data_IF_360002257685
#
_entry.id   IF_360002257685
#
_cell.length_a   1.000
_cell.length_b   1.000
_cell.length_c   1.000
_cell.angle_alpha   90.00
_cell.angle_beta   90.00
_cell.angle_gamma   90.00
#
_symmetry.space_group_name_H-M   'P 1'
#
loop_
_entity.id
_entity.type
_entity.pdbx_description
1 polymer ?
#
# COMPACT_ATOMS: atom_id res chain seq x y z
N UNK A 1 -14.49 -16.45 17.50
CA UNK A 1 -13.16 -17.61 17.67
C UNK A 1 -12.48 -17.11 18.66
N UNK A 2 -12.01 -18.06 19.67
CA UNK A 2 -11.30 -17.45 20.90
C UNK A 2 -9.67 -17.35 20.31
N UNK A 3 -8.80 -16.48 20.78
CA UNK A 3 -7.20 -16.35 20.02
C UNK A 3 -6.23 -17.88 20.18
N UNK A 4 -7.05 -18.80 21.18
CA UNK A 4 -6.21 -19.75 20.92
C UNK A 4 -7.06 -20.65 20.23
N UNK A 5 -7.82 -20.73 19.36
CA UNK A 5 -8.13 -21.74 18.47
C UNK A 5 -7.81 -21.85 17.42
N UNK A 6 -7.58 -20.09 16.99
CA UNK A 6 -6.39 -19.55 15.87
C UNK A 6 -5.17 -20.46 15.89
N UNK A 7 -4.87 -21.61 14.75
CA UNK A 7 -3.92 -22.31 14.24
C UNK A 7 -3.02 -21.26 13.72
N UNK A 8 -2.92 -20.99 12.55
CA UNK A 8 -2.35 -21.02 11.24
C UNK A 8 -2.96 -19.86 10.34
N UNK A 9 -2.48 -18.60 9.66
CA UNK A 9 -2.88 -18.09 8.58
C UNK A 9 -2.07 -17.66 7.72
N UNK A 10 -2.67 -18.68 6.73
CA UNK A 10 -1.98 -17.96 5.61
C UNK A 10 -2.03 -16.53 5.02
N UNK A 11 -0.99 -16.07 4.49
CA UNK A 11 -0.63 -14.60 4.16
C UNK A 11 -0.29 -14.16 2.40
N UNK A 12 -0.89 -13.68 1.58
CA UNK A 12 -0.48 -13.89 0.04
C UNK A 12 -0.55 -12.35 -0.13
N UNK A 13 0.84 -11.73 -0.39
CA UNK A 13 1.36 -10.81 -0.88
C UNK A 13 1.64 -10.87 -2.46
N UNK A 14 0.92 -11.05 -3.30
CA UNK A 14 1.26 -10.70 -4.74
C UNK A 14 1.63 -9.68 -5.55
N UNK A 15 2.93 -9.86 -5.74
CA UNK A 15 3.70 -8.51 -6.59
C UNK A 15 3.51 -8.91 -8.43
N UNK A 16 4.19 -8.03 -9.57
CA UNK A 16 4.07 -8.01 -10.32
C UNK A 16 4.72 -9.41 -11.29
N UNK A 17 6.08 -9.89 -10.71
CA UNK A 17 6.92 -10.85 -10.99
C UNK A 17 7.35 -11.73 -9.79
N UNK A 18 6.33 -11.60 -8.62
CA UNK A 18 6.92 -12.34 -7.38
C UNK A 18 5.61 -13.10 -6.77
N UNK A 19 5.37 -13.96 -5.59
CA UNK A 19 4.46 -13.91 -4.82
C UNK A 19 5.07 -13.93 -3.48
N UNK A 20 4.75 -12.87 -2.53
CA UNK A 20 5.34 -13.33 -1.30
C UNK A 20 4.10 -13.92 -0.59
N UNK A 21 4.67 -15.29 0.44
CA UNK A 21 3.73 -16.40 1.46
C UNK A 21 4.55 -15.96 2.61
N UNK A 22 3.25 -16.29 3.41
CA UNK A 22 3.74 -16.01 4.98
C UNK A 22 2.73 -16.97 5.42
N UNK A 23 3.31 -17.94 6.50
CA UNK A 23 2.66 -18.96 7.35
C UNK A 23 2.65 -18.08 8.98
N UNK A 24 1.41 -17.59 9.59
CA UNK A 24 2.10 -17.14 10.81
C UNK A 24 1.16 -18.41 11.25
N UNK A 25 2.03 -18.33 12.96
CA UNK A 25 1.18 -19.40 13.58
C UNK A 25 1.08 -18.87 15.14
N UNK A 26 0.71 -19.47 16.24
CA UNK A 26 0.77 -19.08 17.38
C UNK A 26 -0.18 -17.69 17.65
N UNK A 27 -0.98 -17.23 17.20
CA UNK A 27 -1.83 -16.38 17.26
C UNK A 27 -0.91 -14.79 16.52
N UNK A 28 -0.40 -15.01 15.64
CA UNK A 28 0.19 -14.48 14.60
C UNK A 28 1.86 -13.68 15.63
N UNK A 29 1.76 -14.65 16.26
CA UNK A 29 3.70 -13.99 16.73
C UNK A 29 4.77 -14.98 16.44
N UNK A 30 4.58 -15.95 15.55
CA UNK A 30 5.35 -16.61 14.88
C UNK A 30 5.50 -16.69 13.30
N UNK A 31 6.41 -16.49 12.75
CA UNK A 31 6.18 -17.04 11.22
C UNK A 31 7.16 -18.52 11.04
N UNK A 32 5.69 -19.16 11.00
CA UNK A 32 6.18 -20.67 10.50
C UNK A 32 7.10 -20.67 9.51
N UNK A 33 6.62 -20.51 8.28
CA UNK A 33 7.02 -20.43 7.07
C UNK A 33 7.29 -19.02 6.29
N UNK A 34 8.02 -18.58 5.32
CA UNK A 34 8.13 -17.42 4.76
C UNK A 34 8.64 -17.77 3.66
N UNK A 35 8.33 -17.04 2.02
CA UNK A 35 9.11 -17.32 1.01
C UNK A 35 8.44 -16.13 -0.02
N UNK A 36 9.67 -15.84 -0.79
CA UNK A 36 9.24 -14.71 -2.19
C UNK A 36 9.17 -15.60 -2.97
N UNK A 37 8.24 -16.26 -3.84
CA UNK A 37 8.48 -16.96 -5.33
C UNK A 37 8.38 -15.71 -6.13
N UNK A 38 9.59 -15.60 -7.15
CA UNK A 38 9.82 -15.35 -8.15
C UNK A 38 9.31 -16.48 -9.49
N UNK A 39 8.57 -15.41 -9.97
CA UNK A 39 7.70 -16.18 -11.13
C UNK A 39 8.49 -15.72 -12.88
N UNK A 40 8.60 -16.31 -13.51
CA UNK A 40 8.96 -16.47 -14.93
C UNK A 40 8.24 -15.37 -16.15
N UNK A 41 9.11 -14.16 -15.37
CA UNK A 41 8.50 -13.12 -16.56
C UNK A 41 7.75 -13.68 -17.95
N UNK A 42 8.86 -13.99 -18.30
CA UNK A 42 8.25 -14.79 -19.70
C UNK A 42 6.81 -15.44 -19.54
N UNK A 43 6.56 -16.21 -18.66
CA UNK A 43 5.67 -16.62 -18.42
C UNK A 43 4.48 -15.75 -17.97
N UNK A 44 4.83 -14.52 -17.74
CA UNK A 44 3.49 -14.36 -16.68
C UNK A 44 2.99 -13.04 -18.16
N UNK A 45 4.24 -12.74 -19.02
CA UNK A 45 3.31 -12.41 -19.95
C UNK A 45 2.52 -13.48 -20.90
N UNK A 46 2.50 -14.29 -21.12
CA UNK A 46 1.33 -14.81 -21.86
C UNK A 46 0.02 -15.00 -21.36
N UNK A 47 -0.13 -14.11 -20.07
CA UNK A 47 -1.25 -14.13 -19.65
C UNK A 47 -2.05 -12.51 -20.55
N UNK A 48 -3.52 -12.57 -20.59
CA UNK A 48 -3.69 -11.80 -21.53
C UNK A 48 -4.51 -10.31 -19.91
N UNK A 49 -4.35 -11.14 -19.19
CA UNK A 49 -4.97 -10.16 -17.72
C UNK A 49 -4.31 -10.92 -16.22
N UNK A 50 -4.24 -9.77 -15.72
CA UNK A 50 -3.88 -10.14 -14.45
C UNK A 50 -4.73 -11.32 -13.27
N UNK A 51 -5.57 -10.93 -13.74
CA UNK A 51 -6.17 -12.37 -13.02
C UNK A 51 -6.11 -13.42 -13.34
N UNK A 52 -6.29 -13.75 -14.93
CA UNK A 52 -6.07 -14.82 -15.64
C UNK A 52 -4.49 -15.59 -15.08
N UNK A 53 -4.01 -14.80 -14.27
CA UNK A 53 -2.39 -15.75 -13.64
C UNK A 53 -3.06 -16.25 -12.96
N UNK A 54 -4.27 -16.39 -12.19
CA UNK A 54 -4.52 -16.63 -10.57
C UNK A 54 -4.46 -18.62 -10.47
N UNK A 55 -4.41 -19.47 -11.29
CA UNK A 55 -4.04 -20.78 -11.83
C UNK A 55 -2.90 -21.13 -11.48
N UNK A 56 -1.97 -20.52 -12.20
CA UNK A 56 -0.73 -20.58 -12.04
C UNK A 56 -0.14 -20.09 -11.26
N UNK A 57 -0.22 -19.31 -10.46
CA UNK A 57 0.41 -18.89 -8.82
C UNK A 57 -0.80 -19.91 -7.92
N UNK A 58 -1.16 -20.11 -7.77
CA UNK A 58 -2.34 -20.94 -7.03
C UNK A 58 -1.59 -22.20 -6.72
N UNK A 59 -1.31 -22.85 -8.19
CA UNK A 59 -0.64 -24.44 -8.55
C UNK A 59 1.09 -23.93 -7.83
N UNK A 60 1.32 -22.80 -8.09
CA UNK A 60 3.25 -22.66 -7.55
C UNK A 60 3.05 -22.67 -5.72
N UNK A 61 1.95 -22.11 -5.19
CA UNK A 61 1.69 -21.87 -4.25
C UNK A 61 1.45 -23.02 -3.30
N UNK A 62 1.09 -23.56 -3.53
CA UNK A 62 0.45 -24.92 -3.27
C UNK A 62 1.66 -26.37 -3.21
N UNK A 63 2.22 -26.18 -4.82
CA UNK A 63 3.33 -27.10 -4.65
C UNK A 63 4.37 -26.62 -3.95
N UNK A 64 4.75 -25.56 -3.72
CA UNK A 64 5.76 -24.84 -2.41
C UNK A 64 5.47 -25.15 -1.30
N UNK A 65 4.49 -25.35 -0.95
CA UNK A 65 3.58 -25.60 0.59
C UNK A 65 3.79 -27.13 1.04
N UNK A 66 3.51 -27.92 -0.37
CA UNK A 66 3.52 -29.63 -0.30
C UNK A 66 4.70 -29.93 -0.21
N UNK A 67 6.00 -29.20 -0.62
CA UNK A 67 7.34 -29.57 -0.86
C UNK A 67 8.15 -28.88 0.58
N UNK A 68 7.38 -28.22 1.26
CA UNK A 68 7.46 -28.08 3.11
C UNK A 68 7.10 -28.93 3.90
N UNK A 69 6.15 -29.88 3.12
CA UNK A 69 5.35 -30.81 4.12
C UNK A 69 4.26 -30.25 4.66
N UNK A 70 4.02 -28.93 4.44
CA UNK A 70 2.88 -28.51 5.42
C UNK A 70 1.40 -28.76 4.97
N UNK A 71 0.91 -29.35 6.26
CA UNK A 71 -0.64 -29.49 5.89
C UNK A 71 -1.41 -28.71 6.02
N UNK A 72 -2.37 -28.44 4.90
CA UNK A 72 -3.52 -27.32 4.75
C UNK A 72 -4.46 -27.07 5.67
N UNK A 73 -5.19 -28.83 6.23
CA UNK A 73 -5.73 -28.62 7.40
C UNK A 73 -4.93 -27.53 8.81
N UNK A 74 -4.21 -27.32 8.86
CA UNK A 74 -3.72 -26.02 10.16
C UNK A 74 -4.07 -25.19 9.48
N UNK A 75 -4.52 -24.59 8.50
CA UNK A 75 -5.14 -23.26 8.46
C UNK A 75 -6.48 -22.93 8.74
N UNK A 76 -6.51 -22.05 9.39
CA UNK A 76 -8.21 -21.16 10.05
C UNK A 76 -8.48 -20.29 8.81
N UNK A 77 -7.39 -19.59 8.49
CA UNK A 77 -7.96 -18.30 7.31
C UNK A 77 -6.68 -18.37 6.50
N UNK A 78 -7.22 -17.62 5.39
CA UNK A 78 -6.34 -17.00 4.26
C UNK A 78 -6.80 -15.50 4.08
N UNK A 79 -5.76 -15.15 3.97
CA UNK A 79 -5.40 -13.25 3.15
C UNK A 79 -5.07 -12.70 2.37
N UNK A 80 -5.59 -12.28 1.55
CA UNK A 80 -4.76 -11.79 0.37
C UNK A 80 -4.37 -10.51 0.83
N UNK A 81 -3.60 -9.50 -0.18
CA UNK A 81 -3.82 -8.21 -0.55
C UNK A 81 -5.27 -7.88 -1.58
N UNK A 82 -5.32 -6.59 -0.74
CA UNK A 82 -7.03 -5.84 -1.12
C UNK A 82 -7.41 -5.46 -2.47
N UNK A 83 -6.15 -5.55 -3.50
CA UNK A 83 -6.47 -5.02 -4.26
C UNK A 83 -6.80 -3.58 -4.57
N UNK A 84 -7.41 -3.32 -6.11
CA UNK A 84 -7.89 -2.40 -6.94
C UNK A 84 -9.57 -2.46 -6.91
N UNK A 85 -10.36 -2.79 -5.35
CA UNK A 85 -11.58 -2.38 -5.64
C UNK A 85 -12.04 -1.25 -5.03
N UNK A 86 -12.74 -0.77 -6.09
CA UNK A 86 -13.39 1.04 -5.38
C UNK A 86 -14.52 0.91 -4.77
N UNK A 87 -14.67 1.59 -3.79
CA UNK A 87 -16.06 1.94 -2.87
C UNK A 87 -15.46 1.10 -1.66
N UNK A 88 -14.76 0.06 -0.94
CA UNK A 88 -14.17 -0.24 -0.13
C UNK A 88 -14.24 1.24 0.99
N UNK A 89 -14.16 0.67 2.38
CA UNK A 89 -13.33 1.29 4.01
C UNK A 89 -11.99 0.41 4.32
N UNK A 90 -11.87 1.38 4.93
CA UNK A 90 -10.78 0.74 6.11
C UNK A 90 -11.14 -0.54 7.06
N UNK A 91 -10.29 -1.50 6.91
CA UNK A 91 -10.64 -2.58 7.39
C UNK A 91 -10.37 -3.80 6.93
N UNK A 92 -11.03 -4.96 7.24
CA UNK A 92 -11.14 -6.14 6.87
C UNK A 92 -12.74 -6.27 6.30
N UNK A 93 -12.40 -7.46 4.69
CA UNK A 93 -13.97 -8.07 4.53
C UNK A 93 -13.74 -9.44 4.39
N UNK A 94 -14.47 -10.20 4.58
CA UNK A 94 -14.63 -11.33 4.06
C UNK A 94 -14.98 -11.49 2.36
N UNK A 95 -14.12 -12.48 2.01
CA UNK A 95 -13.97 -12.38 0.52
C UNK A 95 -15.39 -13.76 -0.07
N UNK A 96 -16.17 -12.96 -0.82
CA UNK A 96 -17.44 -13.93 -1.34
C UNK A 96 -17.84 -14.06 -2.27
N UNK A 97 -18.40 -14.67 -3.16
CA UNK A 97 -18.80 -15.08 -4.45
C UNK A 97 -18.88 -13.43 -5.17
N UNK A 98 -19.54 -12.25 -4.83
CA UNK A 98 -19.43 -11.07 -5.48
C UNK A 98 -18.38 -10.64 -5.38
N UNK A 99 -17.39 -10.39 -4.31
CA UNK A 99 -15.95 -9.71 -4.49
C UNK A 99 -15.59 -10.66 -5.45
N UNK A 100 -15.09 -11.90 -5.24
CA UNK A 100 -14.31 -12.70 -6.07
C UNK A 100 -14.69 -12.51 -7.80
N UNK A 101 -16.14 -12.29 -8.02
CA UNK A 101 -16.23 -11.91 -9.51
C UNK A 101 -15.94 -10.99 -9.92
N UNK A 102 -15.92 -9.83 -8.98
CA UNK A 102 -16.05 -8.73 -9.20
C UNK A 102 -14.28 -7.97 -9.27
N UNK A 103 -13.48 -8.98 -8.57
CA UNK A 103 -11.97 -8.89 -8.88
C UNK A 103 -11.45 -9.53 -9.87
N UNK A 104 -12.12 -10.44 -10.54
CA UNK A 104 -12.00 -11.20 -11.18
C UNK A 104 -12.52 -10.37 -12.86
N UNK A 105 -12.81 -9.66 -12.51
CA UNK A 105 -13.80 -8.96 -13.74
C UNK A 105 -12.05 -8.10 -14.36
N UNK A 106 -12.14 -8.42 -15.66
CA UNK A 106 -11.35 -7.29 -16.67
C UNK A 106 -11.55 -5.71 -16.79
N UNK A 107 -12.90 -5.22 -16.21
CA UNK A 107 -12.73 -3.63 -15.75
C UNK A 107 -12.60 -2.78 -14.69
N UNK A 108 -11.96 -4.07 -13.65
CA UNK A 108 -11.04 -3.02 -12.76
C UNK A 108 -9.83 -2.80 -13.13
N UNK A 109 -8.86 -1.96 -12.42
CA UNK A 109 -7.47 -1.81 -13.19
C UNK A 109 -6.17 -3.54 -12.88
N UNK A 110 -5.80 -3.27 -14.39
CA UNK A 110 -5.02 -4.53 -14.06
C UNK A 110 -3.75 -4.24 -12.86
N UNK A 111 -3.94 -4.02 -12.12
CA UNK A 111 -2.96 -4.60 -10.79
C UNK A 111 -2.25 -6.01 -10.03
N UNK A 112 -1.51 -6.02 -9.89
CA UNK A 112 -0.94 -7.51 -9.05
C UNK A 112 -2.11 -7.69 -7.75
N UNK A 113 -1.99 -6.69 -7.29
CA UNK A 113 -2.35 -6.87 -5.96
C UNK A 113 -4.08 -7.28 -5.83
N UNK A 114 -4.53 -7.51 -7.02
CA UNK A 114 -5.69 -8.01 -7.23
C UNK A 114 -6.07 -9.02 -7.25
N UNK A 115 -4.52 -9.94 -7.47
CA UNK A 115 -4.46 -11.32 -7.57
C UNK A 115 -4.87 -11.82 -5.89
N UNK A 116 -4.62 -10.59 -4.74
CA UNK A 116 -4.51 -11.55 -3.43
C UNK A 116 -6.15 -12.25 -3.39
N UNK A 117 -7.20 -11.56 -3.61
CA UNK A 117 -8.39 -12.14 -3.01
C UNK A 117 -8.82 -13.18 -3.55
N UNK A 118 -8.44 -13.23 -4.96
CA UNK A 118 -8.42 -14.37 -5.87
C UNK A 118 -7.76 -15.33 -5.27
N UNK A 119 -6.14 -15.27 -5.13
CA UNK A 119 -5.67 -16.28 -4.79
C UNK A 119 -5.88 -17.00 -3.17
N UNK A 120 -6.38 -16.07 -2.36
CA UNK A 120 -7.20 -16.51 -1.18
C UNK A 120 -8.09 -16.89 -0.56
N UNK A 121 -9.23 -16.51 -1.79
CA UNK A 121 -10.66 -17.29 -1.76
C UNK A 121 -10.54 -18.59 -2.55
N UNK A 122 -9.76 -18.99 -4.00
CA UNK A 122 -9.08 -19.72 -3.95
C UNK A 122 -8.57 -21.21 -3.94
N UNK A 123 -8.30 -20.76 -2.73
CA UNK A 123 -7.51 -22.27 -1.89
C UNK A 123 -7.84 -21.91 -0.43
N UNK A 124 -8.39 -21.18 -0.03
CA UNK A 124 -9.50 -21.33 1.36
C UNK A 124 -10.88 -22.21 0.89
N UNK A 125 -11.52 -21.51 -0.29
CA UNK A 125 -12.69 -22.64 -0.65
C UNK A 125 -13.14 -24.15 -0.06
N UNK A 126 -11.77 -25.04 -0.90
CA UNK A 126 -11.74 -25.82 -1.01
C UNK A 126 -11.82 -26.82 0.60
N UNK A 127 -11.25 -26.24 1.37
CA UNK A 127 -10.65 -25.85 2.71
C UNK A 127 -11.92 -25.69 3.93
N UNK A 128 -13.09 -25.64 3.01
CA UNK A 128 -14.09 -24.83 3.71
C UNK A 128 -13.58 -23.77 4.98
N UNK A 129 -12.87 -23.42 5.01
CA UNK A 129 -12.10 -22.12 5.92
C UNK A 129 -12.38 -20.52 4.99
N UNK A 130 -12.61 -19.51 6.30
CA UNK A 130 -12.83 -18.12 5.48
C UNK A 130 -11.46 -17.59 4.83
N UNK A 131 -11.45 -17.19 4.15
CA UNK A 131 -10.68 -15.74 3.25
C UNK A 131 -11.32 -14.41 3.58
N UNK A 132 -9.82 -13.84 3.81
CA UNK A 132 -10.09 -12.49 3.61
C UNK A 132 -9.39 -11.02 2.84
N UNK A 133 -9.80 -10.08 2.36
CA UNK A 133 -8.81 -8.68 2.29
C UNK A 133 -8.66 -8.30 3.40
N UNK A 134 -7.56 -7.67 3.32
CA UNK A 134 -7.48 -6.61 4.74
C UNK A 134 -7.01 -5.31 4.11
N UNK A 135 -7.51 -4.05 4.51
CA UNK A 135 -6.92 -2.79 3.91
C UNK A 135 -6.44 -2.80 2.66
N UNK A 136 -7.06 -2.61 1.70
CA UNK A 136 -7.40 -2.06 0.27
C UNK A 136 -6.50 -0.65 0.12
N UNK A 137 -5.82 -1.00 -1.03
CA UNK A 137 -5.12 0.68 -1.45
C UNK A 137 -6.50 1.34 -1.61
N UNK A 138 -7.52 0.96 -1.83
CA UNK A 138 -8.76 1.50 -2.19
C UNK A 138 -9.71 1.91 -0.86
N UNK A 139 -9.22 1.60 -0.17
CA UNK A 139 -9.89 1.51 1.46
C UNK A 139 -10.01 2.87 2.28
N UNK A 140 -10.21 3.99 1.54
CA UNK A 140 -10.23 4.79 2.48
C UNK A 140 -11.49 5.37 2.81
N UNK A 141 -11.96 6.24 4.02
CA UNK A 141 -12.66 6.94 4.14
C UNK A 141 -12.77 8.05 4.28
N UNK A 142 -12.76 8.76 3.37
CA UNK A 142 -12.74 9.87 2.38
C UNK A 142 -13.62 10.98 3.24
N UNK A 143 -13.70 12.24 3.59
CA UNK A 143 -14.35 13.12 4.14
C UNK A 143 -15.18 13.58 2.69
N UNK A 144 -16.72 13.56 2.52
CA UNK A 144 -17.38 14.23 1.17
C UNK A 144 -16.93 14.96 1.08
N UNK A 145 -16.01 16.55 1.68
CA UNK A 145 -15.22 17.74 1.27
C UNK A 145 -14.19 17.08 0.70
N UNK A 146 -13.10 16.38 1.35
CA UNK A 146 -11.99 16.14 0.40
C UNK A 146 -12.30 15.48 -0.59
N UNK A 147 -13.38 14.81 -1.06
CA UNK A 147 -13.75 14.20 -2.43
C UNK A 147 -13.83 15.12 -3.24
N UNK A 148 -14.21 16.38 -3.50
CA UNK A 148 -14.91 17.34 -4.00
C UNK A 148 -13.53 18.05 -4.81
N UNK A 149 -13.71 17.90 -5.92
CA UNK A 149 -12.16 18.63 -6.59
C UNK A 149 -13.08 19.66 -7.66
N UNK A 150 -11.97 20.62 -8.63
CA UNK A 150 -12.60 21.54 -9.10
C UNK A 150 -13.16 21.35 -10.36
N UNK A 151 -13.37 19.88 -10.80
CA UNK A 151 -14.38 19.45 -12.08
C UNK A 151 -15.41 18.28 -11.17
N UNK A 152 -16.73 19.03 -11.89
CA UNK A 152 -18.11 18.20 -11.49
C UNK A 152 -17.75 16.54 -11.73
N UNK A 153 -17.14 15.96 -12.83
CA UNK A 153 -16.73 14.86 -13.27
C UNK A 153 -15.56 14.15 -12.72
N UNK A 154 -14.77 14.90 -11.81
CA UNK A 154 -13.96 13.67 -11.16
C UNK A 154 -13.94 14.25 -9.69
N UNK A 155 -14.08 12.93 -9.28
CA UNK A 155 -13.92 13.07 -7.47
C UNK A 155 -13.07 12.32 -7.39
N UNK A 156 -12.37 12.78 -6.39
CA UNK A 156 -11.09 12.58 -5.94
C UNK A 156 -11.41 10.86 -4.79
N UNK A 157 -10.57 9.80 -5.19
CA UNK A 157 -10.44 8.87 -4.53
C UNK A 157 -8.88 8.60 -3.72
N UNK A 158 -9.26 7.72 -2.79
CA UNK A 158 -8.06 7.60 -1.91
C UNK A 158 -7.53 5.99 -2.40
N UNK A 159 -6.32 5.92 -3.45
CA UNK A 159 -5.46 4.87 -3.45
C UNK A 159 -4.01 5.79 -3.56
N UNK A 160 -3.92 4.93 -1.59
CA UNK A 160 -2.50 4.94 -0.83
C UNK A 160 -2.38 3.47 -0.05
N UNK A 161 -1.22 3.62 0.31
CA UNK A 161 -0.68 2.45 1.10
C UNK A 161 -1.49 2.38 2.50
N UNK A 162 -2.35 1.87 2.31
CA UNK A 162 -3.28 2.05 3.91
C UNK A 162 -2.75 0.90 4.81
N UNK A 163 -2.45 -0.30 4.35
CA UNK A 163 -2.47 -1.27 5.04
C UNK A 163 -0.96 -0.53 6.10
N UNK A 164 0.05 -0.35 5.48
CA UNK A 164 1.36 0.21 6.04
C UNK A 164 0.81 1.23 7.23
N UNK A 165 -0.04 2.21 6.38
CA UNK A 165 0.21 3.17 7.13
C UNK A 165 -0.78 3.07 8.48
N UNK A 166 -1.58 2.30 8.35
CA UNK A 166 -2.74 1.78 9.94
C UNK A 166 -1.61 0.82 10.13
N UNK A 167 -1.19 0.07 10.13
CA UNK A 167 0.03 -0.59 10.81
C UNK A 167 0.96 0.02 11.43
N UNK A 168 1.36 1.11 10.70
CA UNK A 168 2.25 1.71 11.89
C UNK A 168 1.87 2.68 13.06
N UNK A 169 0.31 3.21 12.55
CA UNK A 169 -0.66 4.14 13.82
C UNK A 169 -0.79 2.97 14.70
N UNK A 170 -0.78 2.06 14.52
CA UNK A 170 -0.95 0.80 15.46
C UNK A 170 0.07 0.46 16.41
N UNK A 171 1.08 0.47 15.45
CA UNK A 171 2.07 0.12 16.48
C UNK A 171 2.95 1.21 16.84
N UNK A 172 3.01 2.50 16.72
CA UNK A 172 3.38 3.62 17.38
C UNK A 172 2.14 3.34 18.46
N UNK A 173 1.29 3.60 18.55
CA UNK A 173 0.38 3.55 19.86
C UNK A 173 0.55 3.03 21.07
N UNK A 174 0.30 1.95 20.36
CA UNK A 174 0.62 0.56 21.23
C UNK A 174 1.86 0.90 22.18
N UNK A 175 2.74 1.71 21.41
CA UNK A 175 4.04 1.80 21.90
C UNK A 175 3.97 2.61 22.95
N UNK A 176 3.19 3.98 23.15
CA UNK A 176 2.79 5.01 23.99
C UNK A 176 1.65 4.49 24.86
N UNK A 177 0.96 2.90 24.89
CA UNK A 177 0.20 2.38 25.62
C UNK A 177 -1.32 3.19 25.37
N UNK A 178 -1.60 3.57 24.11
CA UNK A 178 -2.74 3.96 23.34
C UNK A 178 -3.73 3.51 22.71
N UNK A 179 -4.91 3.76 22.54
CA UNK A 179 -5.45 3.36 21.44
C UNK A 179 -5.15 4.13 19.86
N UNK A 180 -4.73 3.84 18.96
CA UNK A 180 -4.67 4.64 17.76
C UNK A 180 -5.97 5.40 17.38
N UNK A 181 -6.65 4.65 17.84
CA UNK A 181 -8.49 5.48 17.40
C UNK A 181 -8.22 6.65 18.45
N UNK A 182 -7.90 6.92 18.84
CA UNK A 182 -7.77 7.80 20.09
C UNK A 182 -7.05 8.81 19.49
N UNK A 183 -6.03 8.72 18.53
CA UNK A 183 -5.04 9.43 18.39
C UNK A 183 -5.48 10.07 16.73
N UNK A 184 -4.76 11.22 16.47
CA UNK A 184 -4.46 11.99 15.13
C UNK A 184 -3.34 11.85 14.13
N UNK A 185 -3.31 11.31 12.88
CA UNK A 185 -1.69 10.72 12.50
C UNK A 185 -1.79 11.60 11.14
N UNK A 186 -0.38 12.16 11.07
CA UNK A 186 -0.23 12.19 9.55
C UNK A 186 0.61 10.85 8.77
N UNK A 187 0.63 9.95 8.37
CA UNK A 187 1.26 8.90 7.93
C UNK A 187 1.79 8.70 6.55
N UNK A 188 2.69 9.36 6.22
CA UNK A 188 3.78 9.38 4.92
C UNK A 188 4.30 8.27 4.26
N UNK A 189 3.78 6.99 3.49
CA UNK A 189 4.47 6.44 3.09
C UNK A 189 5.02 6.57 2.40
N UNK A 190 7.11 5.97 2.42
CA UNK A 190 7.56 6.64 0.96
C UNK A 190 8.69 5.24 0.67
N UNK A 191 7.62 4.87 -0.76
CA UNK A 191 8.73 3.71 -1.01
C UNK A 191 8.97 4.26 -2.79
N UNK A 192 9.09 2.98 -3.81
CA UNK A 192 8.64 3.45 -5.06
C UNK A 192 7.53 4.55 -5.45
N UNK A 193 6.43 4.72 -4.81
CA UNK A 193 5.54 5.93 -4.76
C UNK A 193 5.46 6.03 -3.42
N UNK A 194 4.93 7.38 -3.25
CA UNK A 194 4.93 7.86 -1.80
C UNK A 194 3.58 8.66 -1.66
N UNK A 195 2.80 8.03 -0.49
CA UNK A 195 1.55 8.68 -0.41
C UNK A 195 1.25 9.41 1.04
N UNK A 196 0.49 10.07 1.25
CA UNK A 196 0.70 10.51 2.93
C UNK A 196 -0.67 10.98 3.26
N UNK A 197 -1.41 10.30 4.66
CA UNK A 197 -2.85 10.27 4.89
C UNK A 197 -2.92 10.79 5.86
N UNK A 198 -3.93 11.75 6.22
CA UNK A 198 -4.86 12.03 7.35
C UNK A 198 -5.53 11.52 7.99
N UNK A 199 -5.18 10.52 9.44
CA UNK A 199 -6.24 9.66 10.31
C UNK A 199 -6.22 10.33 11.09
N UNK A 200 -7.77 9.88 11.22
CA UNK A 200 -8.55 10.27 12.33
C UNK A 200 -9.78 8.86 13.09
N UNK A 201 -9.61 8.62 14.33
CA UNK A 201 -10.79 7.82 14.47
C UNK A 201 -10.24 6.32 14.27
N UNK A 202 -9.29 6.26 13.38
CA UNK A 202 -8.32 4.80 13.12
C UNK A 202 -8.86 4.58 11.90
N UNK A 203 -9.57 6.29 10.84
CA UNK A 203 -9.40 6.09 9.82
C UNK A 203 -9.25 6.71 8.67
N UNK A 204 -8.63 6.61 8.02
CA UNK A 204 -7.95 7.64 6.71
C UNK A 204 -9.33 8.55 6.23
N UNK A 205 -9.25 10.04 6.32
CA UNK A 205 -10.44 11.12 6.59
C UNK A 205 -9.61 11.64 5.23
N UNK A 206 -8.74 11.89 4.59
CA UNK A 206 -7.97 12.80 3.81
C UNK A 206 -6.27 11.97 3.31
N UNK A 207 -6.17 12.18 2.24
CA UNK A 207 -4.68 11.54 1.40
C UNK A 207 -4.04 12.58 0.35
N UNK A 208 -2.85 12.56 0.69
CA UNK A 208 -2.42 13.16 -0.96
C UNK A 208 -1.69 12.06 -1.62
N UNK A 209 -2.03 11.54 -2.48
CA UNK A 209 -1.95 9.79 -2.81
C UNK A 209 -1.04 9.21 -4.41
N UNK A 210 -1.45 8.80 -4.88
CA UNK A 210 -1.14 8.23 -6.35
C UNK A 210 -1.14 9.35 -7.40
N UNK A 211 -1.71 10.12 -7.89
CA UNK A 211 -1.36 11.37 -8.99
C UNK A 211 -1.86 12.60 -8.41
N UNK A 212 -2.19 12.95 -7.00
CA UNK A 212 -2.43 14.31 -6.16
C UNK A 212 -1.42 14.46 -5.54
N UNK A 213 -0.39 13.36 -5.02
CA UNK A 213 0.49 13.54 -4.11
C UNK A 213 1.39 13.95 -4.66
N UNK A 214 2.74 13.85 -3.65
CA UNK A 214 4.44 14.83 -3.92
C UNK A 214 4.99 12.90 -4.86
N UNK A 215 5.63 13.96 -5.91
CA UNK A 215 6.98 13.01 -6.62
C UNK A 215 7.25 12.40 -6.01
N UNK A 216 7.63 10.83 -6.53
CA UNK A 216 8.05 9.68 -5.92
C UNK A 216 9.11 9.45 -6.62
N UNK A 217 10.09 8.04 -5.97
CA UNK A 217 11.20 7.77 -7.08
C UNK A 217 10.87 7.40 -8.38
N UNK A 218 9.18 6.93 -8.98
CA UNK A 218 8.96 6.88 -10.34
C UNK A 218 7.76 7.11 -10.35
N UNK A 219 6.97 8.16 -9.68
CA UNK A 219 5.54 8.98 -10.07
C UNK A 219 5.98 9.88 -10.25
N UNK A 220 5.69 11.19 -11.21
CA UNK A 220 5.29 12.48 -10.99
C UNK A 220 4.82 13.27 -9.99
N UNK A 221 3.89 12.62 -9.32
CA UNK A 221 2.85 12.93 -8.45
C UNK A 221 1.81 14.41 -8.81
N UNK A 222 1.61 15.23 -8.31
CA UNK A 222 0.44 16.40 -8.89
C UNK A 222 1.25 17.40 -9.40
N UNK A 223 0.94 17.44 -11.23
CA UNK A 223 2.03 18.49 -11.55
C UNK A 223 0.95 19.48 -12.40
N UNK A 224 1.36 20.48 -13.03
CA UNK A 224 0.36 21.90 -14.25
C UNK A 224 -0.07 21.21 -14.53
N UNK A 225 -1.53 21.28 -14.52
CA UNK A 225 -2.51 20.66 -15.58
C UNK A 225 -2.64 21.26 -16.98
N UNK A 226 -2.41 21.99 -16.94
CA UNK A 226 -2.15 22.65 -18.48
C UNK A 226 -0.67 22.51 -18.86
N UNK A 227 0.49 22.37 -18.57
CA UNK A 227 1.31 21.73 -18.67
C UNK A 227 1.18 19.97 -19.23
N UNK A 228 0.32 19.79 -17.85
CA UNK A 228 0.25 18.13 -18.50
C UNK A 228 -0.68 17.95 -19.56
N UNK A 229 -1.78 18.65 -19.74
CA UNK A 229 -2.44 18.47 -21.04
C UNK A 229 -1.64 18.57 -22.32
N UNK A 230 -0.83 19.90 -21.83
CA UNK A 230 -0.07 19.85 -23.84
C UNK A 230 0.76 18.96 -24.15
N UNK A 231 1.45 18.00 -22.85
CA UNK A 231 1.96 16.95 -23.33
C UNK A 231 0.88 16.04 -23.84
N UNK A 232 -0.15 15.37 -23.77
CA UNK A 232 -1.22 14.89 -23.80
C UNK A 232 -1.58 15.07 -25.45
N UNK A 233 -1.45 16.12 -25.61
CA UNK A 233 -1.76 16.76 -27.19
C UNK A 233 -0.79 17.31 -28.30
N UNK A 234 0.70 16.85 -27.73
CA UNK A 234 1.62 17.64 -28.45
C UNK A 234 1.88 16.20 -29.55
N UNK A 235 0.90 15.19 -29.99
CA UNK A 235 1.50 14.42 -30.87
C UNK A 235 2.26 13.93 -31.18
N UNK A 236 3.20 13.40 -29.94
CA UNK A 236 4.44 12.66 -29.54
C UNK A 236 4.56 12.00 -28.64
N UNK A 237 3.65 11.94 -27.76
CA UNK A 237 3.30 11.02 -26.71
C UNK A 237 1.91 10.56 -26.79
N UNK A 238 2.41 8.86 -26.37
CA UNK A 238 1.03 8.63 -26.58
C UNK A 238 0.19 8.23 -25.15
N UNK A 239 -1.04 7.89 -25.08
CA UNK A 239 -1.59 7.43 -23.74
C UNK A 239 -0.64 6.18 -22.93
N UNK A 240 -0.02 5.23 -23.61
CA UNK A 240 0.35 4.45 -22.68
C UNK A 240 2.17 5.20 -22.00
N UNK A 241 2.39 6.50 -23.18
CA UNK A 241 3.78 7.21 -22.54
C UNK A 241 2.96 8.00 -21.50
N UNK A 242 1.87 8.67 -21.36
CA UNK A 242 1.20 9.61 -20.41
C UNK A 242 1.14 8.68 -19.08
N UNK A 243 0.93 7.97 -19.55
CA UNK A 243 0.30 6.88 -17.63
C UNK A 243 1.97 6.14 -17.23
N UNK A 244 2.76 5.94 -18.09
CA UNK A 244 4.45 5.54 -17.71
C UNK A 244 4.89 6.97 -17.16
N UNK A 245 4.55 8.60 -17.47
CA UNK A 245 5.10 9.69 -17.17
C UNK A 245 4.27 9.57 -15.48
N UNK A 246 3.06 9.36 -15.49
CA UNK A 246 2.58 9.06 -14.58
C UNK A 246 2.73 8.34 -13.25
N UNK A 247 3.20 7.24 -13.46
CA UNK A 247 3.45 5.89 -12.73
C UNK A 247 4.88 5.14 -13.78
N UNK A 248 5.81 5.02 -13.24
CA UNK A 248 7.12 3.93 -13.61
C UNK A 248 8.11 4.49 -13.90
N UNK A 249 7.79 6.29 -14.67
CA UNK A 249 8.86 6.42 -15.36
C UNK A 249 8.91 8.25 -14.83
N UNK A 250 7.97 8.64 -14.33
CA UNK A 250 7.91 9.88 -13.44
C UNK A 250 9.02 10.09 -12.36
N UNK A 251 9.11 11.15 -11.37
CA UNK A 251 9.65 11.51 -9.89
C UNK A 251 11.36 11.31 -10.75
N UNK A 252 12.07 10.79 -9.81
CA UNK A 252 13.22 10.77 -9.38
C UNK A 252 14.13 10.12 -10.84
N UNK A 253 13.28 9.05 -11.71
CA UNK A 253 13.91 8.55 -12.56
C UNK A 253 13.57 9.30 -13.26
N UNK A 254 12.45 10.40 -14.14
CA UNK A 254 12.53 11.22 -14.77
C UNK A 254 13.44 12.08 -14.93
N UNK A 255 14.42 12.39 -13.92
CA UNK A 255 15.50 13.99 -13.54
C UNK A 255 16.67 12.98 -13.45
N UNK A 256 16.75 11.88 -13.06
CA UNK A 256 18.30 10.98 -12.58
C UNK A 256 18.36 9.67 -13.42
N UNK A 257 17.53 9.38 -14.01
CA UNK A 257 17.49 8.32 -14.55
C UNK A 257 17.52 7.24 -13.67
N UNK A 258 17.39 6.83 -12.43
CA UNK A 258 17.10 6.04 -11.62
C UNK A 258 16.03 5.89 -10.57
N UNK A 259 15.52 5.31 -10.26
CA UNK A 259 14.47 5.00 -9.24
C UNK A 259 15.05 4.41 -7.77
N UNK A 260 16.37 4.43 -7.59
CA UNK A 260 16.79 3.66 -6.01
C UNK A 260 17.37 4.80 -5.19
N UNK A 261 16.59 5.52 -4.30
CA UNK A 261 17.22 6.50 -3.46
C UNK A 261 18.42 6.40 -3.17
N UNK A 262 19.38 5.61 -2.87
CA UNK A 262 20.77 4.94 -2.74
C UNK A 262 21.32 5.42 -3.52
N UNK A 263 21.07 5.05 -4.99
CA UNK A 263 22.16 5.50 -5.90
C UNK A 263 22.07 7.60 -6.22
N UNK A 264 20.58 7.85 -5.90
CA UNK A 264 21.01 9.13 -5.50
C UNK A 264 21.42 9.78 -4.27
N UNK A 265 21.46 9.19 -3.21
CA UNK A 265 22.37 9.45 -2.56
C UNK A 265 24.11 9.36 -2.62
N UNK A 266 24.21 8.11 -2.92
CA UNK A 266 26.10 8.15 -3.31
C UNK A 266 25.91 9.58 -4.75
N UNK A 267 25.32 9.74 -5.50
CA UNK A 267 25.43 11.03 -6.53
C UNK A 267 25.68 12.29 -5.63
N UNK A 268 24.84 12.58 -4.47
CA UNK A 268 24.78 13.18 -3.43
C UNK A 268 26.69 13.50 -2.68
N UNK A 269 26.97 12.31 -2.49
CA UNK A 269 28.07 12.19 -1.71
C UNK A 269 29.67 12.45 -2.64
N UNK A 270 29.14 12.32 -4.17
CA UNK A 270 29.76 12.24 -4.90
C UNK A 270 30.01 13.89 -5.64
N UNK A 271 28.84 14.74 -4.95
CA UNK A 271 29.21 15.77 -5.28
C UNK A 271 28.14 16.33 -6.44
N UNK A 272 27.02 15.82 -6.63
CA UNK A 272 26.08 16.09 -7.80
C UNK A 272 24.97 16.77 -7.21
N UNK A 273 25.55 18.46 -6.97
CA UNK A 273 24.64 19.20 -6.19
C UNK A 273 23.00 19.57 -7.54
N UNK A 274 23.37 19.06 -8.45
CA UNK A 274 21.84 18.92 -9.41
C UNK A 274 20.78 17.40 -8.64
N UNK A 275 21.39 16.61 -8.60
CA UNK A 275 21.20 15.37 -7.78
C UNK A 275 20.15 15.71 -6.22
N UNK A 276 20.98 16.88 -5.45
CA UNK A 276 20.66 16.86 -4.40
C UNK A 276 19.49 17.90 -4.26
N UNK A 277 19.37 18.69 -4.86
CA UNK A 277 18.50 19.44 -5.48
C UNK A 277 16.89 18.68 -5.51
N UNK A 278 17.26 17.72 -6.52
CA UNK A 278 15.99 17.17 -7.01
C UNK A 278 15.34 16.44 -6.07
N UNK A 279 16.04 15.29 -5.70
CA UNK A 279 16.12 14.91 -4.02
C UNK A 279 15.89 15.24 -2.76
N UNK A 280 15.72 16.76 -2.32
CA UNK A 280 15.54 17.77 -1.78
C UNK A 280 13.59 18.08 -1.83
N UNK A 281 13.93 18.23 -3.43
CA UNK A 281 12.80 18.68 -3.79
C UNK A 281 11.06 17.66 -3.55
N UNK A 282 11.64 16.39 -4.06
CA UNK A 282 10.92 15.44 -3.61
C UNK A 282 10.47 15.62 -1.95
N UNK A 283 11.19 15.66 -0.89
CA UNK A 283 11.55 15.80 0.36
C UNK A 283 10.63 17.15 0.77
N UNK A 284 10.76 18.19 0.16
CA UNK A 284 9.72 19.29 -0.10
C UNK A 284 8.41 19.26 -0.59
N UNK A 285 8.22 18.53 -1.41
CA UNK A 285 6.76 17.91 -1.59
C UNK A 285 6.09 17.01 -1.00
N UNK A 286 7.17 16.13 0.16
CA UNK A 286 6.30 15.51 0.97
C UNK A 286 5.88 16.03 2.18
N UNK A 287 6.74 17.47 2.14
CA UNK A 287 6.48 18.02 4.05
C UNK A 287 5.02 18.66 3.28
N UNK A 288 4.87 19.86 1.88
CA UNK A 288 4.23 20.40 1.57
C UNK A 288 2.70 19.23 2.04
N UNK A 289 2.75 17.79 1.48
CA UNK A 289 1.60 16.91 1.95
C UNK A 289 0.95 17.03 3.08
N UNK A 290 2.22 17.08 3.65
CA UNK A 290 2.39 16.43 5.27
C UNK A 290 1.55 18.07 6.01
N UNK A 291 1.80 19.22 5.60
CA UNK A 291 1.35 20.67 6.18
C UNK A 291 0.06 20.80 5.67
N UNK A 292 -0.47 20.21 4.12
CA UNK A 292 -1.92 20.28 3.46
C UNK A 292 -2.69 19.39 4.00
N UNK A 293 -2.47 17.97 4.44
CA UNK A 293 -3.27 17.20 5.08
C UNK A 293 -3.50 17.80 6.82
N UNK A 294 -2.88 18.25 7.65
CA UNK A 294 -3.26 18.77 8.69
C UNK A 294 -3.87 19.49 8.96
N UNK A 295 -4.88 20.26 8.29
CA UNK A 295 -5.84 21.21 7.51
C UNK A 295 -7.24 19.75 7.72
N UNK A 296 -6.84 18.73 7.03
CA UNK A 296 -8.33 17.78 7.69
C UNK A 296 -8.65 17.23 8.99
N UNK A 297 -7.08 17.52 9.80
CA UNK A 297 -6.93 16.97 11.31
C UNK A 297 -7.11 18.42 11.81
N UNK A 298 -7.58 19.97 11.66
CA UNK A 298 -8.12 21.42 12.05
C UNK A 298 -6.48 21.54 13.05
N UNK A 299 -5.41 20.77 12.58
CA UNK A 299 -4.08 21.33 13.24
C UNK A 299 -3.86 20.64 14.24
N UNK A 300 -4.93 19.87 14.54
CA UNK A 300 -4.76 18.48 15.73
C UNK A 300 -4.09 17.28 15.83
N UNK A 301 -2.89 17.66 15.35
CA UNK A 301 -2.16 16.29 14.66
C UNK A 301 -1.13 15.85 16.20
N UNK A 302 -0.90 14.47 16.59
CA UNK A 302 -0.79 14.08 17.55
C UNK A 302 0.76 13.66 17.08
N UNK A 303 0.98 13.00 15.91
CA UNK A 303 2.30 12.68 15.41
C UNK A 303 2.33 12.22 13.57
N UNK A 304 2.97 12.69 13.37
CA UNK A 304 3.79 13.05 12.00
C UNK A 304 4.45 11.34 12.02
N UNK A 305 4.64 10.39 11.32
CA UNK A 305 4.58 8.80 10.77
C UNK A 305 5.59 8.82 9.66
N UNK A 306 7.14 8.83 9.39
CA UNK A 306 7.38 8.93 8.03
C UNK A 306 7.59 7.14 8.12
N UNK A 307 7.69 6.48 6.85
CA UNK A 307 7.81 4.93 7.10
C UNK A 307 7.90 4.62 5.39
N UNK A 308 7.47 3.29 5.33
CA UNK A 308 8.48 2.57 3.79
C UNK A 308 10.01 2.53 3.49
N UNK A 309 10.71 1.98 2.30
CA UNK A 309 12.02 1.67 2.60
C UNK A 309 12.50 2.96 2.25
N UNK A 310 12.46 4.60 1.61
CA UNK A 310 12.78 5.85 1.52
C UNK A 310 12.75 6.23 2.97
N UNK A 311 12.29 5.93 3.56
CA UNK A 311 12.59 6.65 5.25
C UNK A 311 13.83 6.14 5.71
N UNK A 312 14.52 4.85 5.45
CA UNK A 312 15.72 4.57 5.98
C UNK A 312 16.59 5.78 5.57
N UNK A 313 16.29 7.10 4.35
CA UNK A 313 17.25 7.83 4.22
C UNK A 313 16.98 8.99 5.13
N UNK A 314 18.04 8.80 6.27
CA UNK A 314 18.71 9.88 7.24
C UNK A 314 18.93 11.51 6.55
N UNK A 315 18.97 11.85 5.32
CA UNK A 315 20.16 12.94 4.62
C UNK A 315 17.92 13.57 3.81
N UNK A 316 16.77 12.67 3.61
CA UNK A 316 15.98 12.83 3.24
C UNK A 316 14.76 13.29 4.35
N UNK A 317 14.53 12.70 5.64
CA UNK A 317 13.85 12.62 6.51
C UNK A 317 14.44 13.94 7.32
N UNK A 318 15.64 14.17 7.70
CA UNK A 318 15.87 15.56 8.06
C UNK A 318 15.77 16.78 7.30
N UNK A 319 15.18 16.80 5.96
CA UNK A 319 14.96 17.62 5.44
C UNK A 319 13.51 17.69 5.28
N UNK A 320 12.70 16.31 5.27
CA UNK A 320 11.31 16.55 5.90
C UNK A 320 10.83 17.50 6.93
N UNK A 321 11.89 17.18 7.65
CA UNK A 321 11.79 17.64 9.48
C UNK A 321 11.65 18.78 9.29
N UNK A 322 12.91 19.59 8.84
CA UNK A 322 13.36 20.22 8.82
C UNK A 322 11.94 21.49 8.43
N UNK A 323 10.99 21.40 6.93
CA UNK A 323 10.31 22.10 6.80
C UNK A 323 8.83 21.74 7.16
N UNK A 324 8.29 20.57 8.11
CA UNK A 324 7.25 20.34 8.18
C UNK A 324 7.19 20.13 9.79
N UNK A 325 8.24 19.73 10.60
CA UNK A 325 8.69 19.43 12.21
C UNK A 325 7.97 20.43 13.28
N UNK A 326 7.48 21.53 12.30
CA UNK A 326 6.71 22.76 13.76
C UNK A 326 5.30 22.16 13.64
N UNK A 327 4.55 20.93 12.51
CA UNK A 327 3.13 20.86 12.84
C UNK A 327 3.17 20.00 13.83
N UNK A 328 3.92 18.84 14.01
CA UNK A 328 3.92 18.06 15.64
C UNK A 328 5.25 17.07 15.04
N UNK A 329 5.72 16.51 16.53
CA UNK A 329 6.15 15.94 16.74
C UNK A 329 6.14 14.52 15.11
N UNK A 330 7.88 14.28 14.51
CA UNK A 330 8.18 13.14 13.58
C UNK A 330 8.65 12.51 14.10
N UNK A 331 8.10 10.99 14.07
CA UNK A 331 8.60 9.70 14.09
C UNK A 331 8.98 8.97 13.02
N UNK A 332 9.99 8.64 12.59
CA UNK A 332 10.68 7.69 11.38
C UNK A 332 10.66 6.51 12.25
N UNK A 333 9.67 5.64 11.32
CA UNK A 333 9.68 3.78 11.05
C UNK A 333 9.64 3.78 9.96
N UNK A 334 11.04 3.10 9.79
CA UNK A 334 11.11 2.72 7.86
C UNK A 334 10.86 1.46 7.78
N UNK A 335 10.91 0.90 6.57
CA UNK A 335 10.70 -0.06 6.16
C UNK A 335 9.29 -0.31 5.68
N UNK A 336 8.53 -1.58 5.88
CA UNK A 336 7.17 -2.16 5.45
C UNK A 336 6.95 -3.70 6.35
N UNK A 337 5.82 -3.76 6.99
CA UNK A 337 5.10 -4.90 7.82
C UNK A 337 4.11 -5.32 7.20
N UNK A 338 3.62 -5.11 5.87
CA UNK A 338 2.84 -5.81 5.06
C UNK A 338 1.96 -7.04 5.73
N UNK A 339 3.21 -8.09 5.39
CA UNK A 339 2.84 -9.49 6.11
C UNK A 339 2.40 -9.78 7.27
N UNK A 340 2.73 -9.00 8.57
CA UNK A 340 2.74 -8.70 9.92
C UNK A 340 1.10 -8.23 10.01
N UNK A 341 1.07 -6.95 8.84
CA UNK A 341 -0.34 -6.69 9.34
C UNK A 341 -1.22 -6.97 8.51
N UNK A 342 -1.32 -7.85 7.61
CA UNK A 342 -2.22 -8.20 6.99
C UNK A 342 -2.76 -10.15 8.12
N UNK A 343 -1.56 -10.21 8.53
CA UNK A 343 -1.74 -11.49 9.55
C UNK A 343 -2.81 -10.78 10.93
N UNK A 344 -2.03 -9.67 11.41
CA UNK A 344 -2.73 -9.01 12.53
C UNK A 344 -3.66 -8.87 12.46
N UNK A 345 -4.68 -8.26 11.10
CA UNK A 345 -5.37 -7.84 10.57
C UNK A 345 -6.94 -9.17 10.98
N UNK A 346 -6.05 -10.04 10.24
CA UNK A 346 -7.11 -11.21 10.41
C UNK A 346 -7.30 -11.99 11.69
N UNK A 347 -6.32 -11.75 12.41
CA UNK A 347 -6.26 -12.24 13.74
C UNK A 347 -7.33 -11.32 14.62
N UNK A 348 -7.51 -10.05 14.27
CA UNK A 348 -7.98 -8.93 15.02
C UNK A 348 -9.88 -9.54 14.92
N UNK A 349 -10.03 -9.98 13.19
CA UNK A 349 -11.41 -10.11 12.61
C UNK A 349 -11.72 -11.51 13.24
N UNK A 350 -10.82 -12.33 13.61
CA UNK A 350 -11.70 -13.61 13.68
C UNK A 350 -11.68 -14.06 15.31
N UNK A 351 -10.97 -12.93 16.21
CA UNK A 351 -11.30 -12.98 17.74
C UNK A 351 -12.35 -12.02 17.95
N UNK A 352 -13.03 -10.96 17.08
CA UNK A 352 -13.97 -10.41 17.06
C UNK A 352 -13.41 -8.54 17.54
N UNK A 353 -11.84 -8.40 17.56
CA UNK A 353 -11.84 -7.24 17.85
C UNK A 353 -12.25 -5.87 16.94
N UNK A 354 -12.21 -6.77 15.86
CA UNK A 354 -12.30 -5.71 14.67
C UNK A 354 -13.46 -6.40 13.57
N UNK A 355 -14.55 -5.73 13.09
CA UNK A 355 -15.64 -6.03 12.76
C UNK A 355 -15.01 -6.49 11.05
N UNK A 356 -15.57 -7.53 10.79
CA UNK A 356 -15.54 -8.58 9.23
C UNK A 356 -17.07 -7.41 8.41
N UNK A 357 -16.36 -7.04 7.31
CA UNK A 357 -17.19 -6.30 6.35
C UNK A 357 -17.45 -7.64 5.32
N UNK A 358 -18.58 -7.60 4.75
CA UNK A 358 -19.12 -8.00 3.27
C UNK A 358 -19.38 -6.73 2.11
N UNK A 359 -18.97 -7.32 0.89
CA UNK A 359 -19.57 -6.26 0.03
C UNK A 359 -20.82 -6.33 -0.38
#
# INVERSE_FOLDING_TARGET
MNASEVKDILVINPGSTSTKITIYTKQNTEILYENNIVHDGQKILEFPTVASQKNYRKGIILDELNDKGYDLKNLTAVVGRGGMLFGLKGGGYKINDKMYNEMASSKLPQHASSLGALLAYSIAQPLGIPSFIYDSTMGCDLLDIAKVTGISEIEKYGATHLLNSRAQAIKYAKSKGKDYKEMNFINCHMGGGITANAMKGGKVIDTAAYDDGPMAPERSGGVPLLLFKQLCFDGKHTEEDMEKLIAGKGGLYSYLGTKDAREVEKMIEEGDSYAAMVYEAMGFQVAKSIAGLSCALEGKVDVIILTGGVAYSKWLTEKIKKYCGHIAPIEVMPGESEMEALAAGTLRMLTGEEEIKEL
#
